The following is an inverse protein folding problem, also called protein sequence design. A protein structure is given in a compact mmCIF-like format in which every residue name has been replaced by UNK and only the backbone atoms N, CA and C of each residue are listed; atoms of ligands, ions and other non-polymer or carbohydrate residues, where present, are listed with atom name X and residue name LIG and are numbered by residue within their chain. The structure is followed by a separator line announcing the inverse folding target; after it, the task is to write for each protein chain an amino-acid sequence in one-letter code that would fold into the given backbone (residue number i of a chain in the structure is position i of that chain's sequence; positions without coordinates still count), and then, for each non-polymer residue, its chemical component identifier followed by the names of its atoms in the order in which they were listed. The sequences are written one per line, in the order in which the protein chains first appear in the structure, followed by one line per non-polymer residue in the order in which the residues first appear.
data_IF_183087648012
#
_entry.id   IF_183087648012
#
_cell.length_a   1.000
_cell.length_b   1.000
_cell.length_c   1.000
_cell.angle_alpha   90.00
_cell.angle_beta   90.00
_cell.angle_gamma   90.00
#
_symmetry.space_group_name_H-M   'P 1'
#
loop_
_entity.id
_entity.type
_entity.pdbx_description
1 polymer ?
#
# COMPACT_ATOMS: atom_id res chain seq x y z
N UNK A 1 23.88 -1.68 -14.78
CA UNK A 1 23.42 -3.27 -14.81
C UNK A 1 22.57 -2.66 -15.86
N UNK A 2 22.37 -3.47 -17.07
CA UNK A 2 21.06 -3.41 -17.95
C UNK A 2 20.16 -4.35 -17.20
N UNK A 3 18.56 -3.87 -17.58
CA UNK A 3 17.84 -4.36 -16.71
C UNK A 3 16.45 -4.30 -17.55
N UNK A 4 15.60 -5.77 -18.15
CA UNK A 4 14.55 -5.49 -18.73
C UNK A 4 13.67 -5.29 -17.69
N UNK A 5 12.21 -4.49 -18.48
CA UNK A 5 11.01 -4.02 -17.72
C UNK A 5 10.20 -3.42 -18.43
N UNK A 6 9.06 -3.57 -18.10
CA UNK A 6 7.21 -2.36 -18.85
C UNK A 6 7.82 -0.67 -18.77
N UNK A 7 8.02 0.05 -18.88
CA UNK A 7 7.58 1.61 -19.01
C UNK A 7 6.22 1.95 -19.51
N UNK A 8 6.31 3.02 -19.14
CA UNK A 8 5.38 3.80 -20.02
C UNK A 8 6.01 5.01 -20.17
N UNK A 9 6.41 5.14 -21.91
CA UNK A 9 7.28 6.24 -22.43
C UNK A 9 6.43 7.90 -22.29
N UNK A 10 5.13 8.41 -22.60
CA UNK A 10 4.69 8.78 -21.94
C UNK A 10 3.54 9.10 -20.93
N UNK A 11 3.38 9.99 -20.45
CA UNK A 11 1.65 10.41 -19.75
C UNK A 11 0.87 9.47 -20.30
N UNK A 12 0.06 8.44 -19.97
CA UNK A 12 -0.92 7.83 -20.24
C UNK A 12 -1.32 6.62 -21.64
N UNK A 13 0.09 6.68 -21.86
CA UNK A 13 0.61 5.68 -22.99
C UNK A 13 0.64 4.53 -22.05
N UNK A 14 0.18 3.40 -23.12
CA UNK A 14 0.82 1.49 -22.63
C UNK A 14 2.29 1.32 -21.99
N UNK A 15 1.91 0.72 -21.45
CA UNK A 15 3.17 0.08 -20.59
C UNK A 15 3.86 -1.06 -21.86
N UNK A 16 5.11 -1.26 -22.04
CA UNK A 16 5.89 -1.61 -22.68
C UNK A 16 7.16 -1.89 -22.99
N UNK A 17 7.54 -2.92 -23.21
CA UNK A 17 9.10 -3.64 -23.17
C UNK A 17 10.10 -2.43 -23.03
N UNK A 18 10.52 -2.47 -22.47
CA UNK A 18 11.66 -1.38 -22.59
C UNK A 18 13.60 -2.30 -21.64
N UNK A 19 14.76 -1.79 -21.36
CA UNK A 19 15.72 -1.95 -21.05
C UNK A 19 16.25 -0.72 -20.23
N UNK A 20 16.31 -0.60 -19.08
CA UNK A 20 16.67 0.44 -18.69
C UNK A 20 18.06 0.37 -17.87
N UNK A 21 19.02 1.08 -17.67
CA UNK A 21 19.99 0.94 -16.76
C UNK A 21 20.15 1.29 -14.72
N UNK A 22 20.34 0.08 -14.29
CA UNK A 22 20.54 0.14 -12.39
C UNK A 22 21.72 0.65 -12.43
N UNK A 23 22.13 1.32 -11.31
CA UNK A 23 23.39 1.75 -11.06
C UNK A 23 24.24 1.07 -10.30
N UNK A 24 25.46 0.66 -10.17
CA UNK A 24 26.01 0.42 -9.58
C UNK A 24 26.04 -0.40 -7.91
N UNK A 25 26.26 -1.50 -7.68
CA UNK A 25 26.23 -1.71 -5.79
C UNK A 25 27.53 -0.77 -5.19
N UNK A 26 26.70 0.37 -4.11
CA UNK A 26 27.28 0.67 -3.47
C UNK A 26 27.38 -0.07 -2.05
N UNK A 27 28.75 0.29 -1.32
CA UNK A 27 29.18 -0.69 -0.02
C UNK A 27 27.74 -1.04 0.74
N UNK A 28 26.60 -0.67 1.24
CA UNK A 28 25.62 -0.57 1.69
C UNK A 28 24.31 -1.25 0.58
N UNK A 29 24.50 -1.56 -0.06
CA UNK A 29 23.35 -1.88 -1.17
C UNK A 29 23.18 -3.51 -1.13
N UNK A 30 22.15 -3.93 -1.80
CA UNK A 30 21.47 -5.08 -2.05
C UNK A 30 21.56 -4.93 -3.93
N UNK A 31 21.43 -6.18 -4.45
CA UNK A 31 20.99 -6.39 -5.47
C UNK A 31 19.54 -7.43 -5.39
N UNK A 32 18.90 -7.55 -5.82
CA UNK A 32 17.21 -8.25 -5.49
C UNK A 32 16.72 -8.37 -6.91
N UNK A 33 16.71 -9.88 -7.01
CA UNK A 33 16.09 -10.56 -8.19
C UNK A 33 14.89 -10.93 -8.00
N UNK A 34 13.73 -9.77 -8.76
CA UNK A 34 12.59 -9.51 -8.21
C UNK A 34 12.02 -10.88 -9.20
N UNK A 35 10.92 -11.35 -8.69
CA UNK A 35 10.14 -13.01 -8.61
C UNK A 35 8.90 -12.22 -8.15
N UNK A 36 8.13 -11.02 -7.66
CA UNK A 36 7.13 -10.44 -7.92
C UNK A 36 6.84 -9.10 -7.98
N UNK A 37 5.90 -7.94 -8.18
CA UNK A 37 5.80 -7.17 -8.44
C UNK A 37 3.85 -6.54 -8.47
N UNK A 38 3.60 -6.20 -7.51
CA UNK A 38 2.18 -5.96 -7.45
C UNK A 38 1.92 -4.55 -8.10
N UNK A 39 0.41 -4.82 -8.46
CA UNK A 39 -0.05 -3.57 -8.85
C UNK A 39 -1.20 -2.86 -8.09
N UNK A 40 -0.56 -1.66 -8.01
CA UNK A 40 -1.32 -0.29 -7.29
C UNK A 40 -1.97 0.60 -7.77
N UNK A 41 -2.98 1.47 -7.71
CA UNK A 41 -3.38 1.99 -8.70
C UNK A 41 -2.92 3.21 -8.75
N UNK A 42 -2.04 3.34 -6.95
CA UNK A 42 -0.93 4.49 -7.61
C UNK A 42 -0.06 4.48 -8.83
N UNK A 43 0.36 3.63 -9.26
CA UNK A 43 0.99 3.31 -10.44
C UNK A 43 -0.01 3.47 -11.68
N UNK A 44 -0.85 3.24 -11.80
CA UNK A 44 -1.99 4.01 -12.82
C UNK A 44 -1.95 5.58 -12.58
N UNK A 45 -2.25 6.07 -11.76
CA UNK A 45 -2.62 7.60 -11.02
C UNK A 45 -1.10 8.46 -11.65
N UNK A 46 0.35 7.76 -11.12
CA UNK A 46 1.68 8.34 -11.35
C UNK A 46 1.41 8.29 -12.79
N UNK A 47 1.57 7.37 -13.62
CA UNK A 47 1.24 6.68 -15.16
C UNK A 47 0.00 7.98 -15.79
N UNK A 48 -0.41 8.17 -15.61
CA UNK A 48 -1.14 9.34 -16.32
C UNK A 48 -0.99 10.68 -15.96
N UNK A 49 -0.66 11.17 -14.94
CA UNK A 49 -0.50 12.64 -14.49
C UNK A 49 -1.31 12.75 -13.23
N UNK A 50 -2.68 12.15 -13.01
CA UNK A 50 -3.39 12.36 -12.10
C UNK A 50 -2.83 13.33 -11.10
N UNK A 51 -1.91 13.08 -10.49
CA UNK A 51 -0.91 13.34 -8.96
C UNK A 51 0.01 14.55 -8.87
N UNK A 52 0.10 14.87 -10.68
CA UNK A 52 1.05 15.74 -10.84
C UNK A 52 2.11 15.28 -12.08
N UNK A 53 2.65 16.35 -12.56
CA UNK A 53 3.98 15.85 -13.15
C UNK A 53 5.03 14.54 -12.95
N UNK A 54 4.96 14.07 -13.52
CA UNK A 54 6.02 12.58 -14.05
C UNK A 54 7.15 12.41 -14.61
N UNK A 55 7.98 11.73 -13.83
CA UNK A 55 9.16 11.41 -14.69
C UNK A 55 9.08 10.40 -15.86
N UNK A 56 9.12 10.76 -17.35
CA UNK A 56 9.33 9.31 -17.99
C UNK A 56 10.81 9.14 -18.74
N UNK A 57 10.87 8.25 -19.62
CA UNK A 57 10.38 6.98 -19.22
C UNK A 57 10.05 6.46 -17.60
N UNK A 58 8.41 5.80 -17.26
CA UNK A 58 8.41 5.54 -15.89
C UNK A 58 8.38 3.97 -16.14
N UNK A 59 8.79 3.31 -15.35
CA UNK A 59 8.41 2.28 -14.52
C UNK A 59 7.99 2.02 -13.64
N UNK A 60 7.08 2.01 -13.25
CA UNK A 60 6.10 1.43 -12.39
C UNK A 60 6.41 0.20 -10.90
N UNK A 61 5.85 0.52 -10.29
CA UNK A 61 6.13 -0.69 -8.77
C UNK A 61 6.79 -0.74 -8.15
N UNK A 62 6.26 -0.32 -6.66
CA UNK A 62 6.74 -0.18 -5.23
C UNK A 62 6.29 -1.48 -4.47
N UNK A 63 5.64 -2.36 -4.83
CA UNK A 63 5.13 -3.60 -4.32
C UNK A 63 6.10 -4.53 -4.63
N UNK A 64 7.38 -5.19 -4.05
CA UNK A 64 8.49 -5.75 -4.79
C UNK A 64 9.05 -6.68 -3.96
N UNK A 65 9.02 -8.00 -4.55
CA UNK A 65 9.09 -8.98 -3.67
C UNK A 65 10.10 -9.94 -4.27
N UNK A 66 11.36 -10.19 -3.75
CA UNK A 66 12.01 -11.35 -4.32
C UNK A 66 13.22 -11.99 -3.85
N UNK A 67 14.63 -11.73 -4.45
CA UNK A 67 15.94 -12.78 -3.86
C UNK A 67 17.01 -12.03 -3.91
N UNK A 68 17.83 -11.96 -2.93
CA UNK A 68 19.01 -11.75 -2.84
C UNK A 68 20.04 -11.84 -3.69
N UNK A 69 20.55 -11.45 -4.65
CA UNK A 69 21.61 -12.25 -5.71
C UNK A 69 23.11 -11.43 -5.16
N UNK A 70 23.47 -10.06 -4.86
CA UNK A 70 24.62 -9.78 -4.69
C UNK A 70 24.33 -8.43 -3.39
N UNK A 71 25.43 -7.93 -2.40
CA UNK A 71 25.45 -7.79 -1.34
C UNK A 71 26.98 -6.84 -1.66
N UNK A 72 26.45 -5.26 -1.00
CA UNK A 72 28.07 -4.59 -1.09
C UNK A 72 28.84 -5.03 0.10
N UNK A 73 29.66 -4.40 0.02
CA UNK A 73 30.93 -4.87 1.25
C UNK A 73 30.73 -4.26 2.48
N UNK A 74 29.71 -3.79 2.93
CA UNK A 74 29.28 -3.06 4.10
C UNK A 74 28.00 -3.66 4.36
N UNK A 75 27.48 -4.51 3.77
CA UNK A 75 26.22 -5.03 4.08
C UNK A 75 26.00 -5.87 4.83
N UNK A 76 25.34 -5.91 6.22
CA UNK A 76 25.44 -6.68 7.25
C UNK A 76 23.96 -7.36 7.96
N UNK A 77 22.95 -6.91 6.57
CA UNK A 77 20.95 -7.16 7.54
C UNK A 77 20.87 -8.24 6.21
N UNK A 78 21.58 -8.65 4.82
CA UNK A 78 20.67 -9.21 4.02
C UNK A 78 22.64 -10.29 3.45
N UNK A 79 22.02 -11.17 3.46
CA UNK A 79 23.23 -12.15 2.61
C UNK A 79 22.14 -12.82 1.33
N UNK A 80 23.54 -13.26 0.13
CA UNK A 80 22.59 -13.81 -0.79
C UNK A 80 21.72 -14.99 -0.71
N UNK A 81 20.67 -15.11 -1.34
CA UNK A 81 19.54 -16.06 -1.15
C UNK A 81 18.65 -15.54 0.04
N UNK A 82 18.50 -14.42 0.26
CA UNK A 82 17.78 -13.92 1.64
C UNK A 82 16.66 -13.55 0.75
N UNK A 83 14.99 -13.46 1.09
CA UNK A 83 13.84 -13.38 0.51
C UNK A 83 14.10 -11.77 1.30
N UNK A 84 13.61 -10.77 0.12
CA UNK A 84 13.55 -9.21 0.22
C UNK A 84 12.79 -8.72 -0.47
N UNK A 85 12.09 -7.44 0.23
CA UNK A 85 10.86 -6.34 -0.70
C UNK A 85 11.65 -5.28 -0.32
N UNK A 86 11.07 -4.39 -0.95
CA UNK A 86 11.27 -3.42 -1.66
C UNK A 86 9.69 -2.42 -1.23
N UNK A 87 9.83 -1.12 -0.55
CA UNK A 87 8.21 -0.91 -0.62
C UNK A 87 8.40 0.41 -1.66
N UNK A 88 7.51 1.74 -0.92
CA UNK A 88 7.52 2.56 -1.63
C UNK A 88 8.38 3.64 -1.39
N UNK A 89 9.22 3.53 -0.96
CA UNK A 89 10.88 4.08 -0.11
C UNK A 89 12.05 3.94 -0.83
N UNK A 90 12.85 4.05 -1.31
CA UNK A 90 14.29 3.52 -1.53
C UNK A 90 15.25 4.36 -0.80
N UNK A 91 15.28 6.09 -0.76
CA UNK A 91 16.02 6.64 0.55
C UNK A 91 15.09 7.90 0.89
N UNK A 92 15.70 8.52 2.18
CA UNK A 92 15.39 9.39 2.39
C UNK A 92 16.57 10.08 2.98
N UNK A 93 16.15 11.21 3.67
CA UNK A 93 17.40 12.35 4.25
C UNK A 93 18.14 11.46 5.29
N UNK A 94 17.43 10.77 6.06
CA UNK A 94 18.07 10.00 7.31
C UNK A 94 18.40 10.40 8.80
N UNK A 95 18.31 12.33 8.15
CA UNK A 95 18.70 13.29 9.30
C UNK A 95 17.92 14.00 10.09
N UNK A 96 16.02 14.16 9.56
CA UNK A 96 15.07 14.64 10.08
C UNK A 96 14.88 13.90 10.94
N UNK A 97 14.12 14.75 12.04
CA UNK A 97 13.41 14.12 13.09
C UNK A 97 12.29 13.16 12.61
N UNK A 98 11.42 13.30 11.74
CA UNK A 98 10.53 12.20 11.33
C UNK A 98 11.24 10.95 10.75
N UNK A 99 12.85 11.33 10.38
CA UNK A 99 13.29 9.68 9.84
C UNK A 99 14.01 9.13 11.28
N UNK A 100 14.41 9.84 11.56
CA UNK A 100 14.99 9.40 13.34
C UNK A 100 14.11 8.96 13.84
N UNK A 101 12.70 9.03 13.90
CA UNK A 101 11.91 8.23 14.78
C UNK A 101 10.95 7.41 14.51
N UNK A 102 11.46 6.79 13.08
CA UNK A 102 10.88 6.14 11.78
C UNK A 102 9.98 5.50 11.60
N UNK A 103 9.28 7.35 10.64
CA UNK A 103 8.68 7.89 10.07
C UNK A 103 9.12 8.24 8.83
N UNK A 104 9.92 7.77 8.18
CA UNK A 104 10.53 8.16 6.87
C UNK A 104 9.55 8.54 5.80
N UNK A 105 8.44 8.52 5.53
CA UNK A 105 7.17 8.62 4.87
C UNK A 105 6.74 9.85 4.73
N UNK A 106 7.15 10.89 6.37
CA UNK A 106 7.02 12.06 6.39
C UNK A 106 8.46 12.31 6.01
N UNK A 107 9.62 11.95 5.71
CA UNK A 107 11.02 12.96 5.42
C UNK A 107 10.66 14.32 5.14
N UNK A 108 11.01 15.37 6.02
CA UNK A 108 10.90 16.76 6.03
C UNK A 108 12.45 17.16 4.96
N UNK A 109 13.36 16.48 4.50
CA UNK A 109 14.11 16.52 3.64
C UNK A 109 13.89 15.84 1.94
N UNK A 110 15.18 15.61 1.97
CA UNK A 110 14.67 14.57 0.11
C UNK A 110 14.42 13.44 0.63
N UNK A 111 13.22 13.10 -0.12
CA UNK A 111 12.69 11.65 -0.06
C UNK A 111 12.98 10.70 -1.70
N UNK A 112 13.39 9.98 -1.60
CA UNK A 112 13.57 8.74 -2.96
C UNK A 112 12.09 7.98 -3.16
N UNK A 113 11.31 7.77 -3.65
CA UNK A 113 9.85 7.19 -4.26
C UNK A 113 10.81 6.20 -4.74
N UNK A 114 10.37 4.73 -4.46
CA UNK A 114 10.29 3.73 -5.78
C UNK A 114 10.57 3.84 -7.04
N UNK A 115 9.61 4.47 -7.28
CA UNK A 115 9.82 4.70 -9.07
C UNK A 115 9.15 6.19 -8.76
N UNK A 116 9.02 7.22 -10.43
CA UNK A 116 8.91 8.31 -10.39
C UNK A 116 9.48 9.35 -9.04
N UNK A 117 10.98 9.15 -9.00
CA UNK A 117 11.57 10.33 -8.18
C UNK A 117 13.15 9.73 -8.53
N UNK A 118 13.86 10.14 -7.90
CA UNK A 118 15.40 10.44 -7.58
C UNK A 118 16.16 10.06 -6.83
N UNK A 119 17.44 8.87 -7.29
CA UNK A 119 18.23 8.53 -6.50
C UNK A 119 18.70 10.15 -5.26
N UNK A 120 19.68 9.58 -4.50
CA UNK A 120 20.50 10.09 -3.34
C UNK A 120 20.76 11.36 -4.27
N UNK A 121 21.60 11.37 -5.32
CA UNK A 121 22.31 12.09 -6.25
C UNK A 121 21.36 13.48 -6.96
N UNK A 122 20.31 12.97 -6.80
CA UNK A 122 18.88 13.91 -7.33
C UNK A 122 18.82 13.91 -8.81
N UNK A 123 19.75 12.64 -9.29
CA UNK A 123 20.19 13.07 -11.08
C UNK A 123 19.19 11.74 -11.77
N UNK A 124 19.65 10.37 -11.19
CA UNK A 124 19.16 9.79 -11.37
C UNK A 124 17.79 9.20 -11.45
N UNK A 125 16.81 8.59 -11.92
CA UNK A 125 15.73 8.40 -11.90
C UNK A 125 15.64 7.08 -11.43
N UNK A 126 14.48 6.68 -10.38
CA UNK A 126 14.14 5.84 -9.84
C UNK A 126 13.30 5.43 -10.79
N UNK A 127 13.18 3.85 -10.62
CA UNK A 127 12.94 2.86 -11.72
C UNK A 127 11.95 2.06 -10.61
N UNK A 128 10.88 1.15 -10.47
CA UNK A 128 10.11 0.41 -9.79
C UNK A 128 10.42 -1.29 -10.27
N UNK A 129 9.39 -1.71 -9.71
CA UNK A 129 9.32 -3.20 -10.00
C UNK A 129 8.70 -3.78 -10.86
N UNK A 130 8.01 -3.33 -12.40
CA UNK A 130 8.09 -3.94 -12.90
C UNK A 130 9.12 -3.85 -14.14
N UNK A 131 10.37 -4.76 -13.49
CA UNK A 131 11.70 -5.03 -13.76
C UNK A 131 12.09 -6.06 -13.22
N UNK A 132 13.06 -6.64 -13.79
CA UNK A 132 13.39 -8.01 -13.12
C UNK A 132 14.92 -8.30 -12.35
N UNK A 133 14.99 -6.64 -11.57
CA UNK A 133 15.88 -5.94 -10.58
C UNK A 133 15.71 -5.00 -10.09
N UNK A 134 16.53 -4.89 -8.90
CA UNK A 134 16.55 -3.76 -8.13
C UNK A 134 17.52 -3.40 -7.33
N UNK A 135 18.61 -2.39 -7.01
CA UNK A 135 19.59 -2.42 -6.53
C UNK A 135 18.94 -0.87 -5.37
N UNK A 136 19.16 -1.64 -4.34
CA UNK A 136 18.77 -0.17 -3.12
C UNK A 136 19.38 -0.82 -1.98
N UNK A 137 19.41 0.32 -1.22
CA UNK A 137 20.08 0.53 0.43
C UNK A 137 19.68 -0.46 1.48
N UNK A 138 20.47 -1.10 2.29
CA UNK A 138 19.98 -2.39 3.05
C UNK A 138 18.63 -1.91 3.91
N UNK A 139 18.85 -0.59 4.32
CA UNK A 139 18.17 0.01 5.20
C UNK A 139 16.54 0.65 4.88
N UNK A 140 16.63 0.60 3.52
CA UNK A 140 15.36 0.53 2.99
C UNK A 140 14.63 -0.77 1.95
N UNK A 141 15.51 -2.02 2.35
CA UNK A 141 15.42 -3.33 1.87
C UNK A 141 14.32 -3.91 2.92
N UNK A 142 13.53 -4.76 3.24
CA UNK A 142 12.80 -5.25 4.22
C UNK A 142 12.85 -6.70 4.12
N UNK A 143 13.26 -7.20 5.04
CA UNK A 143 13.45 -8.70 5.30
C UNK A 143 11.82 -9.90 4.96
N UNK A 144 11.61 -10.64 4.24
CA UNK A 144 10.23 -11.27 3.92
C UNK A 144 10.36 -12.67 4.79
N UNK A 145 9.79 -12.96 5.79
CA UNK A 145 9.77 -14.21 6.43
C UNK A 145 9.26 -15.31 5.41
N UNK A 146 10.09 -16.22 5.94
CA UNK A 146 9.88 -17.70 5.01
C UNK A 146 8.98 -18.51 4.84
N UNK A 147 8.21 -18.01 6.03
CA UNK A 147 6.87 -18.72 6.04
C UNK A 147 5.19 -17.65 5.05
N UNK A 148 6.18 -16.91 4.36
CA UNK A 148 5.15 -15.42 3.68
C UNK A 148 6.12 -15.83 2.53
N UNK A 149 4.37 -16.69 1.20
CA UNK A 149 5.15 -16.79 0.15
C UNK A 149 5.40 -14.79 -0.35
N UNK A 150 5.95 -14.66 -1.43
CA UNK A 150 6.95 -13.61 -2.01
C UNK A 150 5.88 -13.58 -2.78
N UNK A 151 4.72 -13.92 -3.77
CA UNK A 151 3.42 -13.52 -4.42
C UNK A 151 2.60 -12.46 -3.58
N UNK A 152 2.07 -13.16 -2.73
CA UNK A 152 1.43 -12.47 -1.38
C UNK A 152 2.05 -11.65 -0.21
N UNK A 153 2.94 -11.49 -0.64
CA UNK A 153 3.94 -10.60 0.35
C UNK A 153 4.34 -9.19 -0.73
N UNK A 154 4.04 -9.35 -1.69
CA UNK A 154 4.87 -8.26 -2.81
C UNK A 154 3.55 -6.90 -2.24
N UNK A 155 2.71 -7.14 -2.56
CA UNK A 155 1.50 -6.12 -2.17
C UNK A 155 1.54 -5.36 -0.91
N UNK A 156 1.79 -6.24 0.18
CA UNK A 156 1.93 -6.01 1.52
C UNK A 156 2.84 -4.40 1.70
N UNK A 157 3.81 -4.52 0.90
CA UNK A 157 4.60 -3.47 0.85
C UNK A 157 4.31 -2.01 0.78
N UNK A 158 2.86 -1.68 0.01
CA UNK A 158 2.26 -0.88 -0.15
C UNK A 158 0.58 -1.31 0.81
N UNK A 159 -0.27 -1.82 0.15
CA UNK A 159 -1.46 -2.22 0.80
C UNK A 159 -1.37 -3.08 2.50
N UNK A 160 -0.26 -3.35 2.51
CA UNK A 160 -0.99 -4.06 4.13
C UNK A 160 0.11 -2.95 4.80
N UNK A 161 1.16 -2.48 4.94
CA UNK A 161 1.76 -1.14 5.34
C UNK A 161 0.33 -0.01 5.46
N UNK A 162 -0.46 0.32 4.69
CA UNK A 162 -1.41 1.74 4.10
C UNK A 162 -2.18 1.33 5.74
N UNK A 163 -2.55 0.11 5.78
CA UNK A 163 -4.06 -0.47 6.77
C UNK A 163 -3.17 -0.54 7.89
N UNK A 164 -2.09 -1.15 8.11
CA UNK A 164 -1.73 -1.43 9.55
C UNK A 164 -0.90 -0.41 10.07
N UNK A 165 -0.22 0.95 9.74
CA UNK A 165 0.48 1.53 10.64
C UNK A 165 -0.83 2.67 10.59
N UNK A 166 -2.41 3.18 10.35
CA UNK A 166 -2.94 3.87 10.88
C UNK A 166 -4.09 2.76 11.94
N UNK A 167 -4.24 1.68 11.46
CA UNK A 167 -4.36 0.50 12.80
C UNK A 167 -4.26 0.22 13.82
N UNK A 168 -3.04 0.57 13.73
CA UNK A 168 -1.94 0.32 15.32
C UNK A 168 -2.05 1.86 15.89
N UNK A 169 -1.69 2.93 15.22
CA UNK A 169 -1.16 4.23 15.64
C UNK A 169 -2.47 4.49 16.03
N UNK A 170 -4.04 4.48 15.94
CA UNK A 170 -5.17 4.34 16.25
C UNK A 170 -5.82 3.34 17.27
N UNK A 171 -4.67 2.04 17.49
CA UNK A 171 -5.02 1.26 19.01
C UNK A 171 -6.12 0.37 18.24
N UNK A 172 -6.32 0.23 16.60
CA UNK A 172 -7.11 -1.49 16.82
C UNK A 172 -7.01 -2.42 17.66
N UNK A 173 -7.51 -3.19 17.95
CA UNK A 173 -7.31 -4.25 19.02
C UNK A 173 -8.99 -5.18 19.79
N UNK A 174 -8.81 -5.46 20.59
CA UNK A 174 -9.50 -6.25 21.38
C UNK A 174 -10.50 -5.31 22.21
N UNK A 175 -11.61 -5.13 21.92
CA UNK A 175 -13.36 -4.20 22.27
C UNK A 175 -12.98 -3.00 21.90
N UNK A 176 -12.31 -2.69 20.55
CA UNK A 176 -12.64 -1.87 19.56
C UNK A 176 -13.64 -2.02 18.89
N UNK A 177 -13.87 -0.97 18.07
CA UNK A 177 -15.22 -1.46 17.08
C UNK A 177 -14.28 -0.31 16.01
N UNK A 178 -14.26 -1.10 14.94
CA UNK A 178 -13.40 -0.73 13.60
C UNK A 178 -14.39 -0.82 12.72
N UNK A 179 -14.42 0.51 11.58
CA UNK A 179 -15.14 0.45 10.68
C UNK A 179 -14.36 0.36 9.43
N UNK A 180 -14.16 -0.54 8.19
CA UNK A 180 -13.42 -0.39 7.17
C UNK A 180 -14.32 -0.02 6.23
N UNK A 181 -14.59 1.03 5.10
CA UNK A 181 -14.95 1.62 3.99
C UNK A 181 -14.49 1.24 2.88
N UNK A 182 -14.78 0.48 2.27
CA UNK A 182 -14.50 -0.18 0.99
C UNK A 182 -13.85 -1.57 0.91
N UNK A 183 -14.31 -2.25 -0.13
CA UNK A 183 -13.47 -4.04 0.02
C UNK A 183 -12.94 -3.57 -1.84
N UNK A 184 -11.65 -3.67 -1.76
CA UNK A 184 -10.79 -3.36 -3.16
C UNK A 184 -9.48 -3.52 -2.68
N UNK A 185 -8.15 -3.28 -3.05
CA UNK A 185 -6.75 -3.75 -2.96
C UNK A 185 -6.53 -3.57 -1.48
N UNK A 186 -7.09 -2.01 -0.93
CA UNK A 186 -6.47 -1.82 0.36
C UNK A 186 -7.29 -2.44 1.27
N UNK A 187 -8.76 -2.08 1.02
CA UNK A 187 -9.86 -2.75 2.11
C UNK A 187 -9.69 -3.95 2.65
N UNK A 188 -9.51 -5.15 1.87
CA UNK A 188 -9.37 -7.01 1.77
C UNK A 188 -8.38 -6.75 3.01
N UNK A 189 -7.27 -5.86 3.18
CA UNK A 189 -6.28 -6.13 4.02
C UNK A 189 -6.72 -5.23 5.64
N UNK A 190 -7.48 -4.47 5.13
CA UNK A 190 -7.80 -3.73 6.26
C UNK A 190 -8.95 -4.54 6.82
N UNK A 191 -9.31 -5.45 6.80
CA UNK A 191 -10.13 -6.28 7.05
C UNK A 191 -9.19 -7.10 7.40
N UNK A 192 -8.49 -7.79 7.13
CA UNK A 192 -7.62 -9.16 8.11
C UNK A 192 -6.79 -8.89 8.84
N UNK A 193 -6.10 -7.80 8.50
CA UNK A 193 -5.17 -6.94 9.70
C UNK A 193 -5.72 -6.83 11.14
N UNK A 194 -7.07 -5.93 10.31
CA UNK A 194 -8.05 -5.15 11.85
C UNK A 194 -8.56 -6.25 12.82
N UNK A 195 -8.71 -7.75 12.14
CA UNK A 195 -9.61 -8.81 12.34
C UNK A 195 -8.31 -9.64 13.21
N UNK A 196 -7.20 -9.87 13.07
CA UNK A 196 -6.10 -10.19 13.55
C UNK A 196 -5.17 -9.25 14.85
N UNK A 197 -5.50 -8.36 14.89
CA UNK A 197 -5.10 -7.50 15.58
C UNK A 197 -6.24 -7.82 17.09
N UNK A 198 -7.68 -8.43 16.59
CA UNK A 198 -8.60 -8.74 17.67
C UNK A 198 -9.55 -7.61 17.58
N UNK A 199 -9.69 -7.08 16.95
CA UNK A 199 -10.63 -5.55 16.87
C UNK A 199 -12.12 -6.13 16.41
N UNK A 200 -13.50 -5.75 16.57
CA UNK A 200 -14.70 -6.13 15.77
C UNK A 200 -14.68 -5.45 14.90
N UNK A 201 -14.52 -5.96 13.77
CA UNK A 201 -14.38 -5.60 12.07
C UNK A 201 -15.85 -5.46 11.66
N UNK A 202 -16.33 -4.08 10.84
CA UNK A 202 -17.41 -4.22 9.89
C UNK A 202 -17.25 -3.52 8.66
N UNK A 203 -17.14 -4.29 8.06
CA UNK A 203 -17.07 -4.19 6.71
C UNK A 203 -18.20 -3.25 6.34
N UNK A 204 -18.23 -1.80 5.66
CA UNK A 204 -19.45 -1.05 5.25
C UNK A 204 -18.93 -0.73 3.53
N UNK A 205 -19.58 -0.87 3.28
CA UNK A 205 -19.88 -1.13 1.06
C UNK A 205 -21.11 -0.80 0.82
N UNK A 206 -21.02 -0.53 -0.35
CA UNK A 206 -22.14 0.01 -1.22
C UNK A 206 -23.06 -1.17 -2.41
N UNK A 207 -22.06 -1.84 -1.86
CA UNK A 207 -22.44 -3.29 -2.75
C UNK A 207 -22.57 -4.34 -2.22
N UNK A 208 -23.70 -4.90 -1.59
CA UNK A 208 -24.46 -6.05 -1.03
C UNK A 208 -23.55 -7.36 -1.64
N UNK A 209 -23.41 -7.77 -2.86
CA UNK A 209 -22.39 -8.67 -2.94
C UNK A 209 -21.11 -9.10 -2.82
N UNK A 210 -20.32 -8.06 -1.65
CA UNK A 210 -19.43 -8.28 -1.13
C UNK A 210 -19.49 -8.91 0.15
N UNK A 211 -20.55 -8.76 0.65
CA UNK A 211 -20.70 -9.54 2.29
C UNK A 211 -20.14 -10.70 2.68
N UNK A 212 -20.30 -11.71 1.61
CA UNK A 212 -19.77 -13.16 1.68
C UNK A 212 -18.49 -13.44 1.97
N UNK A 213 -18.15 -11.82 0.72
CA UNK A 213 -16.37 -12.13 1.05
C UNK A 213 -15.61 -10.84 2.25
N UNK A 214 -16.59 -10.22 2.65
CA UNK A 214 -15.95 -9.43 4.04
C UNK A 214 -15.82 -11.10 5.08
N UNK A 215 -17.00 -11.37 5.28
CA UNK A 215 -17.07 -12.31 6.38
C UNK A 215 -15.78 -13.42 6.32
N UNK A 216 -15.80 -14.17 4.96
CA UNK A 216 -14.75 -15.03 4.92
C UNK A 216 -13.30 -14.35 5.11
N UNK A 217 -13.22 -12.61 4.84
CA UNK A 217 -11.76 -12.14 5.36
C UNK A 217 -11.35 -12.06 6.60
N UNK A 218 -12.59 -12.36 7.71
CA UNK A 218 -12.42 -12.02 8.97
C UNK A 218 -13.47 -10.83 9.62
N UNK A 219 -14.41 -9.85 8.65
CA UNK A 219 -15.04 -9.44 9.40
C UNK A 219 -16.11 -10.14 10.38
N UNK A 220 -16.59 -9.31 11.08
CA UNK A 220 -17.87 -9.85 11.83
C UNK A 220 -18.87 -9.41 11.95
N UNK A 221 -19.46 -8.33 10.74
CA UNK A 221 -20.25 -7.81 10.72
C UNK A 221 -20.27 -7.47 9.01
N UNK A 222 -21.37 -7.06 8.61
CA UNK A 222 -21.46 -6.25 7.05
C UNK A 222 -22.33 -5.69 7.07
N UNK A 223 -22.42 -3.64 7.07
CA UNK A 223 -23.22 -2.70 6.84
C UNK A 223 -23.23 -2.25 5.54
N UNK A 224 -24.20 -2.20 4.55
CA UNK A 224 -24.85 -1.65 3.65
C UNK A 224 -25.13 -0.31 3.01
N UNK A 225 -23.85 0.81 3.22
CA UNK A 225 -24.30 1.63 2.79
C UNK A 225 -25.42 2.47 2.27
N UNK A 226 -25.39 2.01 0.84
CA UNK A 226 -26.75 2.25 0.31
C UNK A 226 -28.15 2.52 0.95
N UNK A 227 -28.64 1.30 2.21
CA UNK A 227 -29.02 1.15 3.06
C UNK A 227 -29.26 2.30 4.31
N UNK A 228 -30.77 3.48 4.08
CA UNK A 228 -30.31 4.37 4.88
C UNK A 228 -30.77 4.09 6.19
N UNK A 229 -32.09 3.19 6.61
CA UNK A 229 -32.54 2.47 7.79
C UNK A 229 -30.83 1.75 8.66
N UNK A 230 -30.19 0.99 7.87
CA UNK A 230 -29.15 0.29 8.30
C UNK A 230 -28.04 1.29 8.78
N UNK A 231 -27.55 2.70 8.15
CA UNK A 231 -26.86 3.40 8.37
C UNK A 231 -26.87 4.14 9.68
N UNK A 232 -28.77 4.73 9.72
CA UNK A 232 -29.19 5.13 10.70
C UNK A 232 -28.79 4.37 11.86
N UNK A 233 -29.05 3.23 12.26
CA UNK A 233 -29.52 2.42 13.03
C UNK A 233 -27.76 2.37 13.54
N UNK A 234 -26.78 2.47 12.71
CA UNK A 234 -25.10 2.29 13.07
C UNK A 234 -24.53 3.61 13.61
N UNK A 235 -25.36 4.83 13.68
CA UNK A 235 -24.81 5.74 14.32
C UNK A 235 -24.35 5.62 16.00
N UNK A 236 -23.02 6.01 16.42
CA UNK A 236 -22.09 5.64 17.33
C UNK A 236 -22.01 4.80 17.61
N UNK A 237 -21.55 3.73 16.96
CA UNK A 237 -21.49 2.00 16.54
C UNK A 237 -19.29 2.19 16.23
N UNK A 238 -18.99 2.86 15.47
CA UNK A 238 -17.60 3.10 15.71
C UNK A 238 -16.71 3.71 16.79
N UNK A 239 -15.46 3.24 17.04
CA UNK A 239 -14.37 3.82 17.63
C UNK A 239 -13.87 4.39 16.57
N UNK A 240 -13.01 3.61 15.30
CA UNK A 240 -12.36 3.80 14.64
C UNK A 240 -13.17 3.54 13.30
N UNK A 241 -12.78 4.42 12.06
CA UNK A 241 -13.35 4.35 10.66
C UNK A 241 -12.48 4.12 9.75
N UNK A 242 -11.72 3.57 8.86
CA UNK A 242 -10.53 3.55 8.01
C UNK A 242 -11.27 3.54 6.73
N UNK A 243 -11.09 4.65 5.91
CA UNK A 243 -11.61 5.14 4.53
C UNK A 243 -10.65 4.58 3.71
N UNK A 244 -10.72 3.44 3.05
CA UNK A 244 -9.98 3.30 1.43
C UNK A 244 -10.29 3.14 0.53
N UNK A 245 -11.48 3.93 0.10
CA UNK A 245 -12.41 4.45 -1.39
C UNK A 245 -11.70 5.96 -1.65
N UNK A 246 -10.90 5.81 -2.67
CA UNK A 246 -10.62 7.18 -3.30
C UNK A 246 -11.51 7.89 -4.14
N UNK A 247 -13.17 7.52 -3.99
CA UNK A 247 -14.23 8.26 -4.95
C UNK A 247 -14.94 9.40 -3.87
N UNK A 248 -15.75 10.37 -4.42
CA UNK A 248 -16.52 11.42 -3.33
C UNK A 248 -17.00 10.36 -2.45
N UNK A 249 -16.80 10.81 -1.10
CA UNK A 249 -17.74 10.43 0.00
C UNK A 249 -18.67 11.69 0.29
N UNK A 250 -19.75 10.93 1.16
CA UNK A 250 -20.61 12.49 2.31
C UNK A 250 -19.62 11.56 3.85
N UNK A 251 -19.09 12.67 3.73
CA UNK A 251 -18.18 12.77 5.40
C UNK A 251 -19.28 12.58 6.31
N UNK A 252 -19.76 13.96 6.38
CA UNK A 252 -21.06 13.95 7.42
C UNK A 252 -21.67 12.37 7.67
N UNK A 253 -21.83 12.12 6.52
CA UNK A 253 -22.91 10.74 6.74
C UNK A 253 -22.00 9.47 7.69
N UNK A 254 -21.07 9.08 6.91
CA UNK A 254 -19.41 8.56 7.89
C UNK A 254 -19.08 8.58 9.04
N UNK A 255 -19.04 10.03 9.42
CA UNK A 255 -18.39 10.84 10.49
C UNK A 255 -19.52 10.05 11.50
N UNK A 256 -21.12 10.64 11.34
CA UNK A 256 -21.77 10.33 12.08
C UNK A 256 -21.92 8.39 12.98
N UNK A 257 -21.43 7.52 12.00
CA UNK A 257 -20.61 6.65 12.50
C UNK A 257 -20.55 6.32 13.90
N UNK A 258 -19.49 7.35 14.03
CA UNK A 258 -18.29 7.20 15.21
C UNK A 258 -18.85 7.51 16.46
N UNK A 259 -18.26 7.20 17.66
CA UNK A 259 -18.74 7.14 19.05
C UNK A 259 -18.55 8.94 19.42
N UNK A 260 -18.26 9.07 20.47
CA UNK A 260 -17.67 10.67 21.67
C UNK A 260 -16.22 9.78 21.05
N UNK A 261 -15.30 11.05 20.51
CA UNK A 261 -13.79 11.07 20.56
C UNK A 261 -13.69 9.59 19.33
N UNK A 262 -14.54 9.32 18.80
CA UNK A 262 -14.19 8.23 17.63
C UNK A 262 -13.22 9.15 16.38
N UNK A 263 -12.14 8.15 15.33
CA UNK A 263 -11.49 9.19 14.19
C UNK A 263 -11.84 8.07 13.36
N UNK A 264 -11.92 8.79 12.44
CA UNK A 264 -11.92 8.48 10.80
C UNK A 264 -10.90 8.49 10.27
N UNK A 265 -10.21 7.97 9.39
CA UNK A 265 -8.59 8.13 8.99
C UNK A 265 -8.98 7.91 7.43
N UNK A 266 -8.58 8.74 6.58
CA UNK A 266 -8.75 8.82 4.90
C UNK A 266 -7.71 8.14 4.69
N UNK A 267 -7.73 7.30 3.56
CA UNK A 267 -6.60 6.93 3.35
C UNK A 267 -6.58 6.71 1.31
N UNK A 268 -7.88 6.70 0.81
CA UNK A 268 -7.92 6.93 -0.65
C UNK A 268 -8.08 8.37 -0.65
N UNK A 269 -8.06 8.84 -1.67
CA UNK A 269 -7.08 9.91 -2.68
C UNK A 269 -8.27 10.51 -3.72
N UNK A 270 -9.15 11.03 -3.33
CA UNK A 270 -10.42 12.08 -4.08
C UNK A 270 -10.46 12.42 -5.21
N UNK A 271 -10.63 12.59 -6.29
CA UNK A 271 -10.10 13.73 -7.13
C UNK A 271 -10.84 15.20 -6.60
N UNK A 272 -11.94 14.84 -6.31
CA UNK A 272 -12.75 15.95 -6.07
C UNK A 272 -12.53 16.28 -4.50
N UNK A 273 -12.44 17.74 -4.34
CA UNK A 273 -12.14 17.86 -2.85
C UNK A 273 -13.49 17.20 -1.72
N UNK A 274 -13.67 17.11 -0.44
CA UNK A 274 -14.24 16.33 0.52
C UNK A 274 -14.63 17.33 1.17
N UNK A 275 -15.70 17.61 1.22
CA UNK A 275 -16.68 18.45 2.45
C UNK A 275 -17.30 18.06 3.37
N UNK A 276 -16.73 18.29 4.99
CA UNK A 276 -17.38 18.07 5.94
C UNK A 276 -18.15 19.42 6.65
N UNK A 277 -19.18 19.02 7.43
CA UNK A 277 -19.05 20.09 8.21
C UNK A 277 -19.35 20.26 9.71
N UNK A 278 -18.66 21.52 9.98
CA UNK A 278 -17.88 21.63 11.62
C UNK A 278 -18.77 21.13 12.70
N UNK A 279 -20.10 20.94 12.48
CA UNK A 279 -20.59 20.95 13.74
C UNK A 279 -20.64 19.49 13.72
N UNK A 280 -20.28 18.76 12.61
CA UNK A 280 -20.52 17.24 12.66
C UNK A 280 -18.67 16.13 13.42
N UNK A 281 -18.23 17.42 13.50
CA UNK A 281 -17.07 17.27 14.35
C UNK A 281 -17.28 17.76 15.90
N UNK A 282 -17.67 18.76 16.06
CA UNK A 282 -17.95 19.02 17.12
C UNK A 282 -18.83 18.69 18.27
N UNK A 283 -20.22 17.81 17.51
CA UNK A 283 -21.11 17.48 17.98
C UNK A 283 -20.71 15.99 19.06
N UNK A 284 -19.67 15.05 18.99
CA UNK A 284 -18.92 14.34 19.68
C UNK A 284 -17.83 13.99 19.76
N UNK A 285 -16.58 15.54 19.33
CA UNK A 285 -15.59 15.27 19.61
C UNK A 285 -14.51 14.55 18.45
N UNK A 286 -15.17 14.35 17.36
CA UNK A 286 -14.89 13.60 16.70
C UNK A 286 -13.13 13.93 15.72
N UNK A 287 -12.80 12.94 15.44
CA UNK A 287 -11.36 13.21 14.49
C UNK A 287 -11.25 13.04 13.42
N UNK A 288 -10.99 13.95 12.40
CA UNK A 288 -10.97 13.57 10.95
C UNK A 288 -9.14 13.67 10.93
N UNK A 289 -8.44 13.00 10.27
CA UNK A 289 -7.36 12.50 10.12
C UNK A 289 -7.01 11.79 8.93
N UNK A 290 -5.32 11.48 7.94
CA UNK A 290 -5.08 10.94 7.35
C UNK A 290 -4.10 10.09 7.69
N UNK A 291 -3.36 8.96 7.07
CA UNK A 291 -2.28 8.15 6.54
C UNK A 291 -2.06 8.30 5.80
N UNK A 292 -0.28 8.02 5.93
CA UNK A 292 0.19 7.61 4.21
C UNK A 292 1.26 6.98 4.56
N UNK A 293 1.27 5.40 3.75
CA UNK A 293 1.38 4.50 4.21
C UNK A 293 2.24 4.27 5.53
N UNK A 294 3.48 3.88 5.58
CA UNK A 294 4.12 3.66 7.14
C UNK A 294 5.93 3.77 6.65
N UNK A 295 6.43 3.98 7.97
CA UNK A 295 7.90 4.07 8.34
C UNK A 295 8.74 2.33 7.78
N UNK A 296 9.93 2.10 7.62
CA UNK A 296 10.89 1.53 7.24
C UNK A 296 10.48 0.27 8.26
N UNK A 297 10.73 0.57 9.25
CA UNK A 297 10.74 -0.31 10.38
C UNK A 297 9.21 -0.96 11.00
N UNK A 298 8.24 0.25 10.52
CA UNK A 298 6.77 -0.53 10.81
C UNK A 298 6.31 -1.20 9.84
N UNK A 299 6.85 -0.77 8.38
CA UNK A 299 6.89 -1.84 7.30
C UNK A 299 7.21 -3.38 7.39
N UNK A 300 8.49 -3.59 8.28
CA UNK A 300 9.17 -4.87 9.12
C UNK A 300 8.09 -5.53 9.73
N UNK A 301 7.38 -4.85 11.11
CA UNK A 301 6.70 -5.16 11.74
C UNK A 301 5.37 -5.69 11.47
N UNK A 302 4.87 -4.75 10.08
CA UNK A 302 3.29 -5.31 10.09
C UNK A 302 3.99 -6.68 8.85
N UNK A 303 4.75 -7.23 8.12
CA UNK A 303 5.80 -8.22 7.66
C UNK A 303 5.48 -9.32 8.42
N UNK A 304 6.25 -9.25 9.57
CA UNK A 304 6.31 -10.03 11.24
C UNK A 304 4.89 -10.39 11.76
N UNK A 305 3.87 -9.39 11.29
CA UNK A 305 2.49 -9.53 11.77
C UNK A 305 2.03 -10.81 10.78
N UNK A 306 1.54 -10.04 9.78
CA UNK A 306 0.95 -11.14 9.21
C UNK A 306 2.17 -12.50 8.66
N UNK A 307 3.37 -12.69 8.84
CA UNK A 307 3.66 -14.31 8.72
C UNK A 307 3.00 -14.77 10.31
N UNK A 308 3.29 -14.33 11.10
CA UNK A 308 2.73 -14.95 12.45
C UNK A 308 1.44 -15.30 12.46
N UNK A 309 0.65 -14.57 11.97
CA UNK A 309 -1.40 -14.60 11.76
C UNK A 309 -0.92 -15.45 10.44
N UNK A 310 -0.37 -15.72 9.70
CA UNK A 310 -0.57 -16.74 8.75
C UNK A 310 -1.05 -15.98 7.63
N UNK A 311 -1.16 -15.05 7.20
CA UNK A 311 -2.19 -14.34 5.91
C UNK A 311 -0.48 -13.16 5.23
N UNK A 312 -1.19 -13.06 4.04
CA UNK A 312 -0.97 -12.48 3.37
C UNK A 312 -2.11 -11.69 2.27
N UNK A 313 -1.60 -10.79 1.27
CA UNK A 313 -2.66 -10.41 -0.08
C UNK A 313 -3.68 -11.30 -0.70
N UNK A 314 -4.58 -11.84 -0.82
CA UNK A 314 -5.39 -12.67 -1.91
C UNK A 314 -4.98 -11.72 -3.41
N UNK A 315 -4.49 -12.66 -4.30
CA UNK A 315 -3.68 -12.02 -5.27
C UNK A 315 -4.55 -12.84 -6.34
N UNK A 316 -3.99 -12.38 -7.58
CA UNK A 316 -4.28 -12.91 -9.35
C UNK A 316 -2.77 -12.30 -9.50
N UNK A 317 -2.02 -13.43 -10.36
CA UNK A 317 -0.54 -14.08 -10.64
C UNK A 317 -0.85 -13.48 -11.97
N UNK A 318 0.01 -12.89 -12.45
CA UNK A 318 -0.41 -12.52 -14.19
C UNK A 318 1.14 -12.90 -14.76
N UNK A 319 1.17 -12.73 -16.23
CA UNK A 319 2.31 -12.33 -17.24
C UNK A 319 2.64 -10.91 -17.68
N UNK A 320 3.61 -10.66 -17.56
CA UNK A 320 3.70 -8.87 -17.57
C UNK A 320 3.14 -8.55 -18.88
N UNK A 321 3.42 -9.30 -19.93
CA UNK A 321 2.20 -8.66 -21.49
C UNK A 321 1.03 -8.67 -20.76
N UNK A 322 0.28 -9.43 -19.96
CA UNK A 322 -0.94 -8.66 -19.53
C UNK A 322 -0.92 -7.77 -18.88
N UNK A 323 -0.11 -6.57 -18.34
CA UNK A 323 -0.03 -5.59 -17.85
C UNK A 323 -1.39 -4.75 -17.98
N UNK A 324 -1.22 -3.90 -19.00
CA UNK A 324 -1.99 -2.81 -19.40
C UNK A 324 -3.53 -3.86 -19.38
N UNK A 325 -4.19 -5.05 -19.29
CA UNK A 325 -5.49 -5.26 -19.23
C UNK A 325 -5.54 -5.36 -17.99
N UNK A 326 -4.62 -5.72 -17.17
CA UNK A 326 -4.62 -6.15 -15.52
C UNK A 326 -4.85 -4.53 -15.35
N UNK A 327 -4.02 -3.41 -15.79
CA UNK A 327 -4.54 -1.96 -15.06
C UNK A 327 -6.39 -1.55 -15.36
N UNK A 328 -6.63 -1.77 -16.58
CA UNK A 328 -8.15 -1.73 -17.07
C UNK A 328 -8.95 -2.14 -16.04
N UNK A 329 -8.92 -3.98 -15.81
CA UNK A 329 -9.74 -4.57 -14.50
C UNK A 329 -9.26 -3.40 -13.06
N UNK A 330 -8.03 -3.45 -12.89
CA UNK A 330 -7.96 -2.84 -11.35
C UNK A 330 -8.81 -1.68 -11.45
N UNK A 331 -8.98 -0.60 -12.81
CA UNK A 331 -9.82 0.68 -12.63
C UNK A 331 -11.56 0.15 -12.50
N UNK A 332 -11.91 -0.84 -13.16
CA UNK A 332 -13.19 -0.97 -13.19
C UNK A 332 -13.37 -2.12 -11.85
N UNK A 333 -12.58 -2.42 -10.84
CA UNK A 333 -12.93 -2.78 -9.63
C UNK A 333 -13.16 -4.29 -9.88
N UNK A 334 -12.59 -4.83 -10.99
CA UNK A 334 -12.39 -6.57 -11.48
C UNK A 334 -11.40 -7.40 -11.26
N UNK A 335 -11.48 -7.36 -9.84
CA UNK A 335 -9.85 -8.64 -9.16
C UNK A 335 -10.36 -8.46 -8.04
N UNK A 336 -9.61 -9.69 -7.22
CA UNK A 336 -10.37 -10.15 -6.09
C UNK A 336 -8.51 -10.60 -5.41
N UNK A 337 -7.41 -9.78 -4.89
CA UNK A 337 -8.09 -8.51 -4.63
C UNK A 337 -7.37 -7.38 -4.96
N UNK A 338 -6.17 -8.29 -5.91
CA UNK A 338 -4.61 -7.65 -5.96
C UNK A 338 -3.59 -8.42 -7.18
N UNK A 339 -3.75 -7.42 -8.43
CA UNK A 339 -2.68 -8.35 -9.46
C UNK A 339 -1.12 -8.15 -8.92
N UNK A 340 -0.81 -9.29 -9.21
CA UNK A 340 0.96 -9.80 -9.06
C UNK A 340 1.70 -10.20 -10.50
N UNK A 341 2.80 -9.29 -10.72
CA UNK A 341 3.41 -9.60 -12.15
C UNK A 341 3.90 -10.78 -11.62
N UNK A 342 4.34 -11.41 -12.29
CA UNK A 342 5.19 -12.81 -12.09
C UNK A 342 6.19 -12.20 -12.72
N UNK A 343 7.49 -11.59 -12.26
CA UNK A 343 8.98 -10.89 -13.28
C UNK A 343 9.65 -12.01 -13.82
N UNK A 344 9.25 -13.16 -13.98
CA UNK A 344 9.83 -14.61 -14.73
C UNK A 344 9.36 -14.60 -16.42
N UNK A 345 8.49 -13.56 -16.14
CA UNK A 345 8.21 -13.40 -17.60
C UNK A 345 8.15 -11.76 -18.41
N UNK A 346 9.53 -11.66 -17.77
CA UNK A 346 9.99 -10.25 -18.55
C UNK A 346 10.79 -10.90 -19.67
#
# INVERSE_FOLDING_TARGET
MITKSYAIPTAGAPLEPMEIERRDLLPHDILIDIKFSGICHSDIHQGREEWGQAIFPMVPGHEIAGVVTEVGSAVTKFRVGDHAGVGCLVDTCRECDNCKAGLEQYCQGHMSPTYNGREADQQTPTYGGYSNAIVVDENYALTIPENLGLDVAAPLMCAGITLYSPLRHWGAGPGVRVGIVGLGGLGHMGVKIAHAMGAEVTLISHSSHKEADALRLGADHFLLSTDKDAMKAARYSFDLIINTVSAKLDLDRYMSLLTLDGTMVLLGVPEEALSLRTFTLIAARRRLTGSNIGGIQETQEMLNFCAEHGFGSDVEIIDVKDVNAAWERVINSDVKYRFVIDASTL
#
